data_IF_552751172635
#
_entry.id   IF_552751172635
#
_cell.length_a   1.000
_cell.length_b   1.000
_cell.length_c   1.000
_cell.angle_alpha   90.00
_cell.angle_beta   90.00
_cell.angle_gamma   90.00
#
_symmetry.space_group_name_H-M   'P 1'
#
loop_
_entity.id
_entity.type
_entity.pdbx_description
1 polymer ?
#
# COMPACT_ATOMS: atom_id res chain seq x y z
N UNK A 1 6.71 -33.90 8.06
CA UNK A 1 5.81 -33.56 8.86
C UNK A 1 5.22 -32.45 8.13
N UNK A 2 4.19 -31.87 7.93
CA UNK A 2 3.75 -30.79 7.18
C UNK A 2 3.12 -30.01 8.34
N UNK A 3 4.44 -29.24 9.15
CA UNK A 3 3.87 -28.30 10.05
C UNK A 3 2.28 -27.55 9.56
N UNK A 4 1.32 -27.44 10.53
CA UNK A 4 0.01 -27.04 10.41
C UNK A 4 0.57 -25.51 9.87
N UNK A 5 -0.60 -25.16 8.57
CA UNK A 5 -0.31 -23.79 8.50
C UNK A 5 -1.05 -22.63 9.68
N UNK A 6 -0.16 -22.32 10.12
CA UNK A 6 -0.50 -21.40 11.49
C UNK A 6 -0.51 -19.87 11.35
N UNK A 7 -1.01 -19.51 10.32
CA UNK A 7 -0.84 -17.73 9.57
C UNK A 7 -2.55 -17.62 10.10
N UNK A 8 -2.65 -16.60 11.00
CA UNK A 8 -3.91 -15.94 11.10
C UNK A 8 -4.41 -15.47 9.62
N UNK A 9 -5.79 -15.15 9.73
CA UNK A 9 -7.08 -14.81 8.80
C UNK A 9 -6.70 -13.64 8.47
N UNK A 10 -6.29 -12.64 8.85
CA UNK A 10 -5.44 -11.31 8.06
C UNK A 10 -4.57 -11.38 7.08
N UNK A 11 -3.51 -12.73 7.32
CA UNK A 11 -2.28 -12.97 6.52
C UNK A 11 -2.84 -14.03 5.23
N UNK A 12 -3.22 -15.18 5.72
CA UNK A 12 -4.70 -15.46 4.96
C UNK A 12 -4.78 -14.91 3.92
N UNK A 13 -5.87 -13.89 4.18
CA UNK A 13 -6.32 -12.59 2.90
C UNK A 13 -5.39 -11.98 2.24
N UNK A 14 -4.46 -12.09 2.03
CA UNK A 14 -3.58 -11.02 1.36
C UNK A 14 -2.81 -12.14 0.84
N UNK A 15 -2.34 -13.36 1.59
CA UNK A 15 -1.35 -14.51 0.67
C UNK A 15 -1.04 -14.47 -0.63
N UNK A 16 -2.04 -14.31 -1.50
CA UNK A 16 -1.93 -14.94 -3.24
C UNK A 16 -0.96 -13.21 -3.78
N UNK A 17 -0.69 -12.25 -3.35
CA UNK A 17 -0.13 -11.11 -3.18
C UNK A 17 1.26 -11.04 -2.23
N UNK A 18 1.21 -11.27 -1.18
CA UNK A 18 2.54 -11.37 -0.85
C UNK A 18 3.28 -12.65 -0.73
N UNK A 19 2.55 -13.61 -0.99
CA UNK A 19 3.74 -14.57 -1.54
C UNK A 19 4.38 -14.65 -2.72
N UNK A 20 3.21 -14.22 -4.11
CA UNK A 20 4.01 -13.36 -5.39
C UNK A 20 4.97 -12.21 -5.03
N UNK A 21 5.03 -11.16 -4.44
CA UNK A 21 6.06 -10.31 -3.35
C UNK A 21 7.17 -11.11 -3.24
N UNK A 22 6.90 -11.73 -2.05
CA UNK A 22 8.57 -12.62 -1.72
C UNK A 22 8.90 -12.94 -2.38
N UNK A 23 8.27 -14.29 -3.35
CA UNK A 23 8.96 -15.41 -4.41
C UNK A 23 9.48 -14.21 -5.49
N UNK A 24 9.01 -12.88 -5.89
CA UNK A 24 9.54 -12.35 -6.55
C UNK A 24 11.13 -11.53 -5.97
N UNK A 25 11.06 -11.36 -4.99
CA UNK A 25 12.16 -10.65 -4.20
C UNK A 25 13.53 -11.83 -4.21
N UNK A 26 12.64 -13.04 -3.32
CA UNK A 26 14.17 -14.43 -3.61
C UNK A 26 14.68 -14.58 -4.62
N UNK A 27 13.58 -14.75 -5.90
CA UNK A 27 14.50 -14.40 -7.45
C UNK A 27 15.66 -13.35 -7.78
N UNK A 28 14.97 -11.77 -7.16
CA UNK A 28 15.92 -10.81 -7.73
C UNK A 28 16.74 -11.12 -6.60
N UNK A 29 16.98 -11.16 -5.23
CA UNK A 29 18.26 -11.68 -4.30
C UNK A 29 18.83 -12.42 -4.93
N UNK A 30 18.74 -13.92 -5.69
CA UNK A 30 19.42 -14.46 -6.23
C UNK A 30 19.91 -14.38 -7.07
N UNK A 31 19.60 -13.54 -8.12
CA UNK A 31 20.14 -12.75 -8.88
C UNK A 31 21.37 -11.87 -8.83
N UNK A 32 21.34 -10.90 -7.63
CA UNK A 32 22.31 -10.15 -7.21
C UNK A 32 23.73 -10.48 -7.47
N UNK A 33 24.59 -9.59 -8.21
CA UNK A 33 25.83 -9.34 -8.19
C UNK A 33 26.86 -9.03 -7.11
N UNK A 34 27.19 -10.31 -6.32
CA UNK A 34 28.10 -10.08 -5.48
C UNK A 34 29.37 -8.96 -5.19
N UNK A 35 30.09 -8.81 -6.38
CA UNK A 35 30.91 -7.73 -7.12
C UNK A 35 30.43 -6.35 -7.32
N UNK A 36 29.46 -6.52 -8.32
CA UNK A 36 28.77 -5.02 -9.14
C UNK A 36 27.43 -4.86 -8.06
N UNK A 37 26.75 -5.30 -6.89
CA UNK A 37 25.80 -4.61 -6.21
C UNK A 37 24.65 -5.04 -6.82
N UNK A 38 24.46 -4.32 -8.07
CA UNK A 38 23.26 -4.84 -9.27
C UNK A 38 23.14 -6.10 -9.67
N UNK A 39 22.61 -5.92 -10.74
CA UNK A 39 21.82 -7.21 -11.21
C UNK A 39 23.04 -7.24 -12.98
N UNK A 40 24.14 -8.55 -13.19
CA UNK A 40 25.03 -8.85 -13.89
C UNK A 40 24.81 -7.92 -15.30
N UNK A 41 23.54 -7.77 -15.85
CA UNK A 41 22.40 -8.02 -17.49
C UNK A 41 22.63 -6.06 -17.16
N UNK A 42 22.78 -5.35 -15.91
CA UNK A 42 22.42 -4.14 -16.28
C UNK A 42 24.12 -2.99 -16.35
N UNK A 43 25.29 -3.88 -16.02
CA UNK A 43 26.33 -3.45 -16.47
C UNK A 43 26.05 -2.57 -17.52
N UNK A 44 26.75 -1.10 -17.41
CA UNK A 44 27.47 -0.24 -18.51
C UNK A 44 26.04 0.57 -18.85
N UNK A 45 24.50 0.37 -18.16
CA UNK A 45 23.46 1.40 -18.19
C UNK A 45 23.76 2.46 -17.57
N UNK A 46 24.21 2.31 -16.33
CA UNK A 46 24.64 3.71 -15.15
C UNK A 46 26.00 3.11 -14.58
N UNK A 47 26.44 4.09 -13.43
CA UNK A 47 27.59 3.82 -12.64
C UNK A 47 27.10 2.51 -11.63
N UNK A 48 27.70 2.19 -11.12
CA UNK A 48 27.56 0.42 -10.13
C UNK A 48 26.66 1.14 -8.74
N UNK A 49 27.63 2.47 -8.30
CA UNK A 49 26.91 2.62 -6.97
C UNK A 49 25.36 3.06 -6.96
N UNK A 50 24.90 3.98 -8.21
CA UNK A 50 23.59 4.50 -8.42
C UNK A 50 22.84 2.93 -8.93
N UNK A 51 23.13 2.14 -9.56
CA UNK A 51 22.93 0.41 -10.36
C UNK A 51 22.36 0.37 -8.75
N UNK A 52 23.73 -0.10 -7.91
CA UNK A 52 23.62 -0.62 -6.64
C UNK A 52 21.90 -0.12 -5.86
N UNK A 53 22.03 1.21 -5.56
CA UNK A 53 20.64 1.65 -4.97
C UNK A 53 19.67 1.80 -5.78
N UNK A 54 19.79 1.26 -6.89
CA UNK A 54 18.24 1.02 -7.45
C UNK A 54 17.95 -0.45 -7.47
N UNK A 55 18.54 -1.06 -6.99
CA UNK A 55 18.42 -2.78 -6.85
C UNK A 55 18.12 -2.66 -5.96
N UNK A 56 19.00 -2.04 -4.65
CA UNK A 56 18.31 -2.33 -2.94
C UNK A 56 16.93 -1.64 -2.93
N UNK A 57 16.79 -0.44 -3.46
CA UNK A 57 15.49 0.46 -3.53
C UNK A 57 14.23 -0.42 -4.04
N UNK A 58 14.73 -1.47 -5.05
CA UNK A 58 13.32 -1.87 -6.27
C UNK A 58 13.12 -2.99 -4.48
N UNK A 59 14.00 -4.11 -4.15
CA UNK A 59 13.93 -4.81 -2.96
C UNK A 59 13.20 -4.47 -1.69
N UNK A 60 13.51 -2.95 -1.55
CA UNK A 60 12.64 -2.56 -0.31
C UNK A 60 11.36 -2.51 -0.65
N UNK A 61 10.95 -1.98 -2.31
CA UNK A 61 9.81 -1.09 -2.33
C UNK A 61 8.58 -2.53 -2.35
N UNK A 62 9.36 -3.34 -3.32
CA UNK A 62 8.60 -5.49 -3.07
C UNK A 62 8.17 -5.10 -1.78
N UNK A 63 9.33 -5.38 -0.75
CA UNK A 63 9.16 -6.12 0.72
C UNK A 63 8.29 -5.04 1.34
N UNK A 64 8.42 -3.51 1.49
CA UNK A 64 7.73 -2.79 1.79
C UNK A 64 5.93 -2.85 1.38
N UNK A 65 6.13 -2.98 -0.13
CA UNK A 65 4.80 -3.25 -0.74
C UNK A 65 3.61 -4.49 0.01
N UNK A 66 4.85 -5.23 0.35
CA UNK A 66 4.21 -6.48 1.19
C UNK A 66 4.01 -6.66 3.00
N UNK A 67 4.88 -5.20 3.35
CA UNK A 67 5.06 -5.41 4.68
C UNK A 67 3.23 -4.64 4.56
N UNK A 68 2.86 -3.40 3.90
CA UNK A 68 1.75 -2.45 4.11
C UNK A 68 0.54 -3.14 3.80
N UNK A 69 0.45 -3.91 2.63
CA UNK A 69 -0.58 -4.79 2.50
C UNK A 69 -0.86 -5.68 3.90
N UNK A 70 0.02 -6.18 4.38
CA UNK A 70 -0.02 -6.98 5.57
C UNK A 70 -0.62 -6.11 6.48
N UNK A 71 -0.25 -5.19 6.79
CA UNK A 71 -0.43 -3.73 7.88
C UNK A 71 -2.09 -3.64 7.57
N UNK A 72 -2.77 -3.66 6.40
CA UNK A 72 -3.73 -3.01 5.87
C UNK A 72 -4.91 -4.19 5.90
N UNK A 73 -4.79 -5.14 6.14
CA UNK A 73 -5.33 -7.02 6.25
C UNK A 73 -5.43 -6.65 7.66
N UNK A 74 -4.37 -6.78 8.79
CA UNK A 74 -4.68 -6.70 9.81
C UNK A 74 -5.24 -5.01 10.72
N UNK A 75 -5.08 -4.17 10.14
CA UNK A 75 -5.86 -3.10 10.27
C UNK A 75 -7.69 -3.51 10.01
N UNK A 76 -7.95 -4.18 9.03
CA UNK A 76 -9.13 -4.11 8.66
C UNK A 76 -9.81 -5.68 9.68
N UNK A 77 -9.04 -6.66 10.04
CA UNK A 77 -9.18 -7.23 11.43
C UNK A 77 -9.48 -7.15 12.39
N UNK A 78 -8.91 -5.43 12.96
CA UNK A 78 -8.73 -4.67 14.07
C UNK A 78 -10.12 -3.94 14.26
N UNK A 79 -10.26 -3.57 12.82
CA UNK A 79 -11.59 -2.92 12.78
C UNK A 79 -12.69 -3.73 12.85
N UNK A 80 -12.98 -4.96 12.37
CA UNK A 80 -13.76 -6.22 12.55
C UNK A 80 -13.58 -6.28 13.97
N UNK A 81 -13.26 -6.74 14.61
CA UNK A 81 -13.40 -7.26 15.99
C UNK A 81 -13.33 -5.77 16.41
N UNK A 82 -13.05 -4.96 16.49
CA UNK A 82 -13.83 -3.47 17.31
C UNK A 82 -14.83 -3.59 17.70
N UNK A 83 -15.55 -3.56 15.95
CA UNK A 83 -16.72 -3.01 15.47
C UNK A 83 -17.97 -4.43 16.17
N UNK A 84 -17.30 -5.80 16.38
CA UNK A 84 -17.89 -6.74 16.57
C UNK A 84 -18.41 -6.08 18.60
N UNK A 85 -16.95 -5.71 19.08
CA UNK A 85 -17.38 -5.55 20.73
C UNK A 85 -17.87 -4.53 20.54
N UNK A 86 -18.24 -3.80 20.13
CA UNK A 86 -19.19 -2.08 19.98
C UNK A 86 -20.76 -2.48 19.77
N UNK A 87 -20.92 -3.26 18.86
CA UNK A 87 -22.26 -3.88 18.52
C UNK A 87 -22.88 -4.37 19.60
N UNK A 88 -21.85 -5.69 20.20
CA UNK A 88 -22.19 -6.42 21.20
C UNK A 88 -22.30 -5.37 22.55
N UNK A 89 -21.54 -4.05 23.13
CA UNK A 89 -21.55 -3.17 23.64
C UNK A 89 -22.80 -3.06 23.22
N UNK A 90 -23.58 -2.25 22.83
CA UNK A 90 -24.59 -1.56 22.16
C UNK A 90 -25.66 -2.01 22.07
N UNK A 91 -26.13 -3.70 21.93
CA UNK A 91 -27.32 -4.23 22.09
C UNK A 91 -27.26 -4.59 23.36
N UNK A 92 -26.36 -4.80 24.07
CA UNK A 92 -27.00 -4.97 25.68
C UNK A 92 -27.68 -3.44 26.32
N UNK A 93 -26.68 -2.60 25.50
CA UNK A 93 -27.71 -0.96 26.59
C UNK A 93 -29.02 -0.96 25.52
N UNK A 94 -28.96 -1.56 24.40
CA UNK A 94 -30.32 -0.84 23.94
C UNK A 94 -31.53 -2.15 24.71
N UNK A 95 -31.22 -3.45 24.91
CA UNK A 95 -32.09 -4.32 25.70
C UNK A 95 -32.06 -3.69 27.25
N UNK A 96 -31.36 -3.06 27.74
CA UNK A 96 -32.03 -2.53 29.00
C UNK A 96 -32.48 -1.13 28.91
N UNK A 97 -32.26 -0.38 28.05
CA UNK A 97 -32.77 0.71 27.49
C UNK A 97 -34.55 0.12 26.89
N UNK A 98 -35.00 -0.78 26.09
CA UNK A 98 -35.96 -1.31 25.75
C UNK A 98 -36.92 -1.26 27.40
N UNK A 99 -36.56 -2.89 28.40
CA UNK A 99 -36.74 -3.01 29.34
C UNK A 99 -37.13 -1.39 30.82
N UNK A 100 -36.53 -0.48 30.06
CA UNK A 100 -36.86 0.48 31.22
C UNK A 100 -37.91 1.31 30.92
N UNK A 101 -38.48 1.27 29.46
CA UNK A 101 -39.54 2.46 29.26
C UNK A 101 -38.94 3.75 28.86
N UNK A 102 -37.71 3.96 29.03
CA UNK A 102 -36.87 4.99 28.28
C UNK A 102 -37.21 5.04 27.03
N UNK A 103 -38.18 6.19 26.31
CA UNK A 103 -38.92 6.33 24.93
C UNK A 103 -37.96 8.09 24.29
N UNK A 104 -37.64 8.53 24.82
CA UNK A 104 -36.78 9.71 24.61
C UNK A 104 -35.14 9.15 24.06
N UNK A 105 -34.70 10.21 22.52
CA UNK A 105 -33.28 10.07 22.04
C UNK A 105 -32.75 10.60 23.21
N UNK A 106 -32.22 11.49 24.13
CA UNK A 106 -31.94 12.10 25.08
C UNK A 106 -31.47 10.97 26.33
N UNK A 107 -32.72 10.54 26.67
CA UNK A 107 -32.61 9.52 27.61
C UNK A 107 -31.71 8.30 26.84
N UNK A 108 -31.97 7.78 25.57
CA UNK A 108 -30.81 6.83 25.15
C UNK A 108 -29.52 7.06 25.08
N UNK A 109 -29.28 8.37 24.83
CA UNK A 109 -27.78 8.72 24.41
C UNK A 109 -27.30 9.13 25.71
N UNK A 110 -27.76 9.28 26.58
CA UNK A 110 -27.22 9.20 27.95
C UNK A 110 -26.83 7.94 28.75
N UNK A 111 -27.32 6.47 28.01
CA UNK A 111 -27.21 5.77 28.41
C UNK A 111 -26.00 4.85 27.99
N UNK A 112 -25.65 5.23 26.77
CA UNK A 112 -23.99 5.06 25.81
C UNK A 112 -23.19 5.00 26.65
N UNK A 113 -21.92 3.89 26.74
CA UNK A 113 -20.81 3.86 27.44
C UNK A 113 -19.93 4.97 27.10
N UNK A 114 -19.81 6.15 28.16
CA UNK A 114 -19.22 6.81 28.10
C UNK A 114 -17.59 6.68 28.50
N UNK A 115 -17.19 5.08 29.03
CA UNK A 115 -16.08 5.20 30.20
C UNK A 115 -14.59 4.97 28.97
N UNK A 116 -13.85 5.37 29.52
CA UNK A 116 -12.16 4.91 29.12
C UNK A 116 -12.40 3.65 27.95
N UNK A 117 -12.75 2.63 28.36
CA UNK A 117 -12.89 1.18 27.35
C UNK A 117 -13.84 1.49 26.05
N UNK A 118 -14.97 2.17 26.02
CA UNK A 118 -15.56 2.90 24.94
C UNK A 118 -14.83 3.98 24.46
N UNK A 119 -14.67 4.52 25.02
CA UNK A 119 -13.55 5.90 24.45
C UNK A 119 -12.57 5.33 23.48
N UNK A 120 -11.95 4.20 24.22
CA UNK A 120 -10.74 3.06 23.63
C UNK A 120 -11.15 2.59 22.24
N UNK A 121 -12.17 1.65 22.19
CA UNK A 121 -12.84 1.13 21.63
C UNK A 121 -13.24 2.18 19.77
N UNK A 122 -13.75 3.42 20.76
CA UNK A 122 -14.27 4.08 19.31
C UNK A 122 -12.84 4.70 18.99
N UNK A 123 -11.75 4.77 19.19
CA UNK A 123 -10.66 5.55 19.02
C UNK A 123 -10.45 4.37 17.70
N UNK A 124 -10.22 3.41 18.41
CA UNK A 124 -9.27 1.86 17.41
C UNK A 124 -10.10 2.03 16.04
N UNK A 125 -11.64 1.60 16.83
CA UNK A 125 -12.59 1.52 14.63
C UNK A 125 -12.13 2.84 13.96
N UNK A 126 -11.92 4.01 14.42
CA UNK A 126 -11.40 5.42 13.36
C UNK A 126 -10.31 4.65 13.24
N UNK A 127 -8.81 4.44 14.20
CA UNK A 127 -7.90 4.86 13.53
C UNK A 127 -7.79 3.42 12.41
N UNK A 128 -8.04 2.17 13.27
CA UNK A 128 -8.31 0.74 11.79
C UNK A 128 -8.62 0.95 10.79
N UNK A 129 -9.72 1.88 10.74
CA UNK A 129 -10.17 1.91 9.22
C UNK A 129 -9.49 2.80 8.24
N UNK A 130 -8.51 4.29 8.81
CA UNK A 130 -7.44 5.14 8.54
C UNK A 130 -6.35 4.72 8.34
N UNK A 131 -5.88 3.73 9.26
CA UNK A 131 -4.70 2.62 8.96
C UNK A 131 -4.62 1.72 7.77
N UNK A 132 -6.27 1.01 7.65
CA UNK A 132 -5.86 0.36 6.00
C UNK A 132 -6.46 1.06 4.78
N UNK A 133 -6.75 2.08 5.44
CA UNK A 133 -6.37 3.17 3.84
C UNK A 133 -5.13 3.47 3.39
N UNK A 134 -4.29 3.75 4.55
CA UNK A 134 -3.19 4.29 4.45
C UNK A 134 -2.29 3.61 3.86
N UNK A 135 -2.62 1.98 4.86
CA UNK A 135 -1.30 1.59 3.95
C UNK A 135 -1.95 0.48 2.89
N UNK A 136 -3.65 0.31 2.34
CA UNK A 136 -3.35 0.27 1.08
C UNK A 136 -3.12 1.23 0.08
N UNK A 137 -3.05 2.33 0.47
CA UNK A 137 -2.20 3.24 -0.23
C UNK A 137 -0.81 3.34 -0.49
N UNK A 138 -0.29 3.36 0.96
CA UNK A 138 1.25 2.52 0.45
C UNK A 138 1.80 1.61 -0.15
N UNK A 139 1.37 0.75 0.02
CA UNK A 139 1.17 -0.90 -0.88
C UNK A 139 1.69 -0.44 -2.19
N UNK A 140 0.00 0.10 -2.71
CA UNK A 140 0.52 0.66 -4.11
C UNK A 140 1.47 2.23 -4.73
N UNK A 141 1.77 2.76 -3.66
CA UNK A 141 2.98 3.92 -4.05
C UNK A 141 4.22 2.60 -4.06
N UNK A 142 4.43 1.90 -3.33
CA UNK A 142 5.75 1.02 -3.41
C UNK A 142 5.73 0.67 -4.33
N UNK A 143 4.61 -0.47 -4.55
CA UNK A 143 4.55 -1.23 -6.07
C UNK A 143 4.73 -0.54 -7.17
N UNK A 144 4.50 0.84 -7.22
CA UNK A 144 4.63 1.73 -8.36
C UNK A 144 6.07 2.07 -8.63
N UNK A 145 6.96 2.11 -7.05
CA UNK A 145 8.47 2.45 -7.73
C UNK A 145 8.74 0.93 -8.34
N UNK A 146 8.38 0.06 -7.82
CA UNK A 146 9.24 -1.42 -8.05
C UNK A 146 8.64 -1.60 -9.57
N UNK A 147 7.52 -1.53 -9.92
CA UNK A 147 7.22 -1.61 -11.58
C UNK A 147 8.12 -1.02 -12.46
N UNK A 148 8.21 0.71 -12.06
CA UNK A 148 8.57 1.65 -12.93
C UNK A 148 10.38 1.59 -12.68
N UNK A 149 10.92 0.94 -11.76
CA UNK A 149 12.27 0.03 -11.77
C UNK A 149 12.57 -0.68 -13.01
N UNK A 150 11.38 -1.89 -12.67
CA UNK A 150 10.96 -3.27 -13.26
C UNK A 150 11.05 -2.60 -14.98
N UNK A 151 9.95 -2.16 -15.26
CA UNK A 151 9.67 -1.21 -16.47
C UNK A 151 10.84 -0.85 -17.18
N UNK A 152 11.89 -0.31 -16.82
CA UNK A 152 13.25 0.76 -16.86
C UNK A 152 12.39 2.03 -17.51
N UNK A 153 11.41 2.42 -16.64
CA UNK A 153 11.18 3.84 -17.38
C UNK A 153 11.94 5.20 -16.85
N UNK A 154 12.28 5.78 -17.88
CA UNK A 154 12.89 6.93 -17.21
C UNK A 154 12.41 8.12 -16.66
N UNK A 155 12.42 8.46 -15.85
CA UNK A 155 12.15 9.34 -14.42
C UNK A 155 12.18 10.73 -14.36
N UNK A 156 11.81 11.84 -14.74
CA UNK A 156 12.49 12.97 -14.36
C UNK A 156 12.35 13.45 -12.86
N UNK A 157 13.61 12.60 -12.01
CA UNK A 157 13.27 13.32 -10.83
C UNK A 157 13.88 11.70 -9.59
N UNK A 158 13.65 11.44 -8.51
CA UNK A 158 13.73 10.41 -7.73
C UNK A 158 12.73 10.07 -7.78
N UNK A 159 13.37 8.29 -7.68
CA UNK A 159 12.28 7.46 -7.57
C UNK A 159 11.99 6.91 -6.58
N UNK A 160 12.26 7.72 -5.32
CA UNK A 160 12.00 7.55 -4.01
C UNK A 160 10.51 8.51 -3.70
N UNK A 161 10.35 9.49 -4.65
CA UNK A 161 8.75 10.38 -4.67
C UNK A 161 8.14 9.50 -5.55
N UNK A 162 7.92 8.53 -6.15
CA UNK A 162 6.89 7.98 -7.14
C UNK A 162 5.50 7.29 -6.19
N UNK A 163 5.11 7.63 -6.73
CA UNK A 163 3.13 6.95 -6.28
C UNK A 163 2.53 6.31 -7.09
N UNK A 164 1.59 5.79 -6.72
CA UNK A 164 0.80 4.92 -7.73
C UNK A 164 0.09 6.08 -8.82
N UNK A 165 -0.03 7.34 -9.04
CA UNK A 165 -0.53 8.38 -9.79
C UNK A 165 0.44 8.38 -11.02
N UNK A 166 1.73 8.19 -10.71
CA UNK A 166 2.78 8.39 -11.96
C UNK A 166 3.12 7.24 -12.40
N UNK A 167 2.71 6.15 -11.83
CA UNK A 167 2.51 4.93 -12.88
C UNK A 167 1.27 4.63 -13.92
N UNK A 168 0.16 5.05 -13.43
CA UNK A 168 -0.87 5.64 -14.01
C UNK A 168 -0.61 6.53 -15.18
N UNK A 169 0.07 7.59 -14.68
CA UNK A 169 0.01 8.80 -16.01
C UNK A 169 1.29 8.23 -16.83
N UNK A 170 1.90 7.12 -16.92
CA UNK A 170 2.72 6.52 -17.79
C UNK A 170 1.62 5.44 -18.51
N UNK A 171 0.92 4.51 -17.61
CA UNK A 171 0.14 3.82 -18.29
C UNK A 171 -0.29 4.49 -19.25
N UNK A 172 -1.21 5.91 -19.24
CA UNK A 172 -2.19 6.55 -19.74
C UNK A 172 -1.33 6.77 -21.09
N UNK A 173 0.23 7.46 -21.13
CA UNK A 173 0.87 7.86 -22.15
C UNK A 173 1.18 6.71 -22.89
N UNK A 174 1.18 5.51 -22.37
CA UNK A 174 1.69 4.25 -23.38
C UNK A 174 0.15 3.92 -23.95
N UNK A 175 -0.64 3.94 -23.33
CA UNK A 175 -2.13 3.36 -24.46
C UNK A 175 -2.53 4.72 -25.41
N UNK A 176 -2.44 6.04 -25.22
CA UNK A 176 -2.13 7.03 -26.20
C UNK A 176 -1.40 6.81 -27.48
N UNK A 177 -0.52 5.95 -27.35
CA UNK A 177 1.06 5.99 -28.30
C UNK A 177 1.64 7.15 -28.55
N UNK A 178 2.09 7.87 -27.36
CA UNK A 178 2.80 8.74 -27.19
C UNK A 178 4.40 8.41 -27.45
N UNK A 179 4.92 9.24 -28.51
CA UNK A 179 5.75 8.88 -29.27
C UNK A 179 7.73 9.36 -28.29
N UNK A 180 7.53 10.19 -27.37
CA UNK A 180 8.09 10.97 -26.67
C UNK A 180 9.16 9.35 -25.81
N UNK A 181 10.74 9.44 -26.86
CA UNK A 181 11.17 8.53 -27.28
C UNK A 181 11.95 8.40 -25.47
N UNK A 182 11.89 9.86 -24.70
CA UNK A 182 12.99 9.73 -23.37
C UNK A 182 12.17 9.36 -22.33
N UNK A 183 10.99 8.69 -22.46
CA UNK A 183 10.59 8.49 -21.42
C UNK A 183 9.80 7.32 -21.59
N UNK A 184 9.50 6.70 -22.48
CA UNK A 184 9.09 5.48 -22.80
C UNK A 184 9.56 4.51 -23.64
N UNK A 185 10.01 3.15 -24.02
CA UNK A 185 10.62 2.77 -25.41
C UNK A 185 9.78 3.29 -26.42
N UNK A 186 10.38 3.61 -27.96
CA UNK A 186 9.85 3.80 -29.26
C UNK A 186 8.48 2.64 -29.55
N UNK A 187 7.62 3.31 -30.18
CA UNK A 187 6.64 2.31 -30.89
C UNK A 187 7.31 1.55 -31.54
N UNK A 188 6.50 0.43 -31.75
CA UNK A 188 7.10 -0.70 -32.55
C UNK A 188 8.25 -1.33 -31.87
N UNK A 189 8.73 -1.18 -30.75
CA UNK A 189 9.89 -2.31 -30.74
C UNK A 189 9.29 -3.19 -29.63
N UNK A 190 10.35 -4.14 -29.53
CA UNK A 190 9.87 -5.04 -28.34
C UNK A 190 9.93 -4.72 -27.12
N UNK A 191 10.89 -3.59 -26.52
CA UNK A 191 10.72 -2.98 -25.47
C UNK A 191 9.74 -2.07 -24.64
N UNK A 192 9.28 -1.42 -26.28
CA UNK A 192 7.68 -1.31 -25.76
C UNK A 192 6.27 -1.90 -25.62
N UNK A 193 6.81 -3.00 -26.34
CA UNK A 193 5.26 -4.10 -25.93
C UNK A 193 5.64 -4.39 -25.28
N UNK A 194 6.20 -4.97 -24.23
CA UNK A 194 7.25 -4.82 -22.75
C UNK A 194 6.40 -4.09 -21.47
N UNK A 195 7.08 -2.85 -21.98
CA UNK A 195 6.25 -1.95 -21.00
C UNK A 195 4.98 -1.80 -20.79
N UNK A 196 4.08 -1.64 -22.56
CA UNK A 196 2.30 -2.19 -22.56
C UNK A 196 2.19 -3.64 -21.30
N UNK A 197 2.72 -3.89 -21.42
CA UNK A 197 1.99 -5.43 -20.92
C UNK A 197 2.42 -5.34 -19.39
N UNK A 198 3.76 -4.62 -19.15
CA UNK A 198 3.34 -3.94 -17.32
C UNK A 198 2.66 -3.61 -17.26
N UNK A 199 2.20 -2.48 -17.67
CA UNK A 199 1.11 -1.84 -16.68
C UNK A 199 -0.74 -2.13 -17.38
N UNK A 200 -0.38 -3.04 -18.06
CA UNK A 200 -1.83 -3.55 -18.54
C UNK A 200 -3.06 -3.52 -17.04
N UNK A 201 -2.42 -4.17 -16.37
CA UNK A 201 -3.09 -4.33 -14.83
C UNK A 201 -3.35 -2.87 -14.36
N UNK A 202 -2.73 -1.62 -15.03
CA UNK A 202 -3.38 -0.62 -14.25
C UNK A 202 -4.47 0.11 -14.99
N UNK A 203 -4.33 -0.35 -16.38
CA UNK A 203 -5.70 0.43 -17.03
C UNK A 203 -6.85 -0.58 -16.71
N UNK A 204 -6.65 -2.04 -16.45
CA UNK A 204 -7.80 -3.14 -16.16
C UNK A 204 -8.23 -2.92 -14.55
N UNK A 205 -7.70 -2.13 -13.72
CA UNK A 205 -8.25 -2.55 -12.41
C UNK A 205 -9.84 -2.56 -12.21
N UNK A 206 -10.74 -2.21 -12.81
CA UNK A 206 -12.11 -3.21 -12.65
C UNK A 206 -12.65 -4.38 -12.46
N UNK A 207 -11.35 -5.23 -13.33
CA UNK A 207 -11.72 -6.74 -13.40
C UNK A 207 -11.09 -7.16 -11.77
N UNK A 208 -10.44 -6.41 -11.12
CA UNK A 208 -10.16 -6.39 -9.79
C UNK A 208 -11.24 -6.75 -8.18
N UNK A 209 -12.23 -5.88 -8.68
CA UNK A 209 -13.02 -5.78 -7.71
C UNK A 209 -14.33 -4.75 -7.94
N UNK A 210 -15.60 -4.18 -7.41
CA UNK A 210 -16.54 -3.85 -7.59
C UNK A 210 -16.74 -2.39 -8.47
N UNK A 211 -17.94 -2.44 -9.38
CA UNK A 211 -17.34 -0.96 -10.04
C UNK A 211 -17.26 0.09 -8.90
N UNK A 212 -16.02 1.32 -9.49
CA UNK A 212 -15.82 2.42 -8.74
C UNK A 212 -14.71 2.03 -7.40
N UNK A 213 -14.42 0.79 -6.87
CA UNK A 213 -13.63 0.18 -5.60
C UNK A 213 -12.08 0.96 -5.70
N UNK A 214 -11.74 1.14 -6.75
CA UNK A 214 -9.99 1.79 -7.06
C UNK A 214 -10.27 3.44 -6.61
N UNK A 215 -11.21 4.10 -7.55
CA UNK A 215 -11.09 5.59 -7.45
C UNK A 215 -11.72 6.09 -6.64
N UNK A 216 -12.65 5.39 -5.20
CA UNK A 216 -13.48 5.45 -4.32
C UNK A 216 -12.46 5.45 -3.40
N UNK A 217 -11.84 3.99 -3.34
CA UNK A 217 -10.36 4.06 -2.48
C UNK A 217 -9.53 5.15 -2.10
N UNK A 218 -8.74 5.64 -3.49
CA UNK A 218 -8.05 6.35 -3.40
C UNK A 218 -8.17 7.58 -3.08
N UNK A 219 -9.56 7.83 -3.56
CA UNK A 219 -10.19 9.67 -3.01
C UNK A 219 -10.20 9.38 -1.48
N UNK A 220 -10.56 8.32 -0.61
CA UNK A 220 -11.02 8.04 1.13
C UNK A 220 -9.72 8.33 1.06
N UNK A 221 -9.02 7.49 0.58
CA UNK A 221 -7.20 7.88 1.96
C UNK A 221 -6.68 9.20 1.09
N UNK A 222 -6.91 9.85 0.88
CA UNK A 222 -6.47 11.57 -0.17
C UNK A 222 -7.20 12.17 1.05
N UNK A 223 -8.62 12.24 0.83
CA UNK A 223 -9.42 12.52 1.68
C UNK A 223 -9.07 12.47 3.53
N UNK A 224 -8.44 11.26 4.07
CA UNK A 224 -8.29 11.07 5.34
C UNK A 224 -7.16 11.70 5.59
N UNK A 225 -6.24 11.77 5.12
CA UNK A 225 -4.82 12.54 5.10
C UNK A 225 -5.23 14.40 5.26
N UNK A 226 -6.17 14.73 4.71
CA UNK A 226 -6.03 16.20 4.51
C UNK A 226 -7.61 16.43 5.07
N UNK A 227 -8.83 15.98 5.51
CA UNK A 227 -9.51 16.35 5.72
C UNK A 227 -9.70 15.86 7.70
N UNK A 228 -10.16 16.79 7.76
CA UNK A 228 -10.77 16.94 9.73
C UNK A 228 -11.81 15.40 9.69
N UNK A 229 -11.94 14.45 10.38
CA UNK A 229 -12.87 12.78 10.30
C UNK A 229 -14.02 13.43 10.66
N UNK A 230 -14.80 13.43 9.78
CA UNK A 230 -16.26 13.76 9.33
C UNK A 230 -17.41 12.89 10.79
N UNK A 231 -18.69 13.41 11.17
CA UNK A 231 -19.19 12.57 11.69
C UNK A 231 -19.44 10.92 11.54
N UNK A 232 -19.35 10.16 12.75
CA UNK A 232 -19.60 8.62 12.46
C UNK A 232 -21.10 8.38 12.42
N UNK A 233 -21.67 7.53 12.01
CA UNK A 233 -22.75 7.27 12.14
C UNK A 233 -22.69 5.62 12.30
N UNK A 234 -23.63 5.08 13.43
CA UNK A 234 -24.30 3.72 13.86
C UNK A 234 -25.11 3.60 13.19
N UNK A 235 -25.36 2.77 12.13
CA UNK A 235 -26.72 2.16 11.36
C UNK A 235 -27.22 1.33 12.06
N UNK A 236 -28.47 0.90 12.26
CA UNK A 236 -28.93 -0.34 12.45
C UNK A 236 -29.67 -1.04 10.84
N UNK A 237 -28.63 -1.64 10.75
CA UNK A 237 -29.71 -2.58 9.40
C UNK A 237 -29.56 -3.99 9.57
N UNK A 238 -31.24 -4.34 9.42
CA UNK A 238 -31.32 -5.67 10.28
C UNK A 238 -31.44 -5.45 11.37
N UNK A 239 -30.62 -6.86 11.75
CA UNK A 239 -30.45 -7.37 13.19
C UNK A 239 -28.62 -6.44 13.51
N UNK A 240 -28.31 -6.31 12.47
CA UNK A 240 -26.43 -5.53 12.78
C UNK A 240 -26.53 -4.48 12.77
N UNK A 241 -25.83 -3.43 13.92
CA UNK A 241 -25.54 -2.15 14.07
C UNK A 241 -24.08 -2.29 13.28
N UNK A 242 -23.84 -1.65 12.67
CA UNK A 242 -22.71 -1.24 11.69
C UNK A 242 -22.29 0.11 11.19
N UNK A 243 -20.91 0.89 11.24
CA UNK A 243 -20.91 1.84 10.51
C UNK A 243 -20.74 2.29 8.55
N UNK A 244 -21.07 2.92 8.40
CA UNK A 244 -20.86 3.58 7.18
C UNK A 244 -19.82 4.52 7.05
N UNK A 245 -19.32 4.15 5.67
CA UNK A 245 -18.56 5.28 5.25
C UNK A 245 -19.26 6.23 3.74
N UNK A 246 -19.00 7.29 3.93
CA UNK A 246 -19.69 8.12 3.03
C UNK A 246 -19.55 8.05 1.56
N UNK A 247 -20.01 7.95 0.75
CA UNK A 247 -20.45 7.53 -0.83
C UNK A 247 -19.31 8.63 -1.47
N UNK A 248 -19.22 9.99 -1.09
CA UNK A 248 -18.39 10.72 -1.82
C UNK A 248 -17.30 11.50 -0.93
N UNK A 249 -16.41 10.90 -0.88
CA UNK A 249 -14.81 11.19 0.12
C UNK A 249 -14.45 12.23 -0.05
N UNK A 250 -14.44 12.93 -1.74
CA UNK A 250 -13.94 14.59 -1.00
C UNK A 250 -15.09 14.96 -1.37
N UNK A 251 -16.25 14.78 -0.76
CA UNK A 251 -16.93 16.28 -0.11
C UNK A 251 -16.92 16.48 1.28
N UNK A 252 -17.25 17.68 1.51
CA UNK A 252 -17.45 17.57 2.91
C UNK A 252 -18.85 16.93 3.75
N UNK A 253 -19.05 16.40 4.70
CA UNK A 253 -19.96 16.21 5.54
C UNK A 253 -21.52 16.67 5.24
N UNK A 254 -21.11 18.30 5.07
CA UNK A 254 -22.80 19.00 5.15
C UNK A 254 -23.38 18.50 3.04
N UNK A 255 -21.96 18.89 2.12
CA UNK A 255 -21.82 18.77 1.12
C UNK A 255 -22.70 16.57 0.63
N UNK A 256 -22.01 16.24 1.33
CA UNK A 256 -22.80 15.09 1.37
C UNK A 256 -24.33 14.43 2.39
N UNK A 257 -24.53 15.08 3.03
CA UNK A 257 -25.57 15.12 3.25
C UNK A 257 -26.86 16.04 2.82
N UNK A 258 -26.75 16.58 1.76
CA UNK A 258 -27.38 18.01 1.06
C UNK A 258 -27.69 16.80 -0.48
N UNK A 259 -26.36 16.47 -1.03
CA UNK A 259 -26.04 16.55 -2.28
C UNK A 259 -25.98 15.06 -2.47
N UNK A 260 -26.04 14.28 -1.54
CA UNK A 260 -25.80 12.45 -1.94
C UNK A 260 -26.88 12.44 -2.14
N UNK A 261 -28.33 12.92 -1.66
CA UNK A 261 -29.33 12.42 -2.14
C UNK A 261 -29.88 13.20 -3.42
N UNK A 262 -30.12 13.04 -4.75
CA UNK A 262 -30.42 13.70 -5.59
C UNK A 262 -32.39 13.65 -5.51
N UNK A 263 -32.98 14.95 -5.55
CA UNK A 263 -34.48 14.98 -5.81
C UNK A 263 -34.68 13.78 -7.16
N UNK A 264 -35.88 13.72 -6.72
CA UNK A 264 -37.29 13.90 -5.60
C UNK A 264 -37.22 13.16 -4.70
N UNK A 265 -36.16 12.17 -3.89
CA UNK A 265 -36.17 11.09 -2.69
C UNK A 265 -35.00 11.30 -2.14
N UNK A 266 -35.32 11.86 -0.72
CA UNK A 266 -33.91 12.39 -0.22
C UNK A 266 -33.54 11.56 1.38
N UNK A 267 -33.79 9.70 0.83
CA UNK A 267 -32.81 9.79 1.87
C UNK A 267 -31.86 9.85 2.65
N UNK A 268 -31.36 10.15 3.30
CA UNK A 268 -30.52 11.03 4.42
C UNK A 268 -29.46 9.66 3.97
N UNK A 269 -29.74 8.50 4.20
CA UNK A 269 -28.72 7.65 3.77
C UNK A 269 -28.26 7.15 2.47
N UNK A 270 -28.32 8.17 1.83
CA UNK A 270 -28.35 7.80 0.59
C UNK A 270 -26.73 8.70 0.31
N UNK A 271 -25.96 9.74 1.33
CA UNK A 271 -25.06 10.08 1.18
C UNK A 271 -24.18 8.90 1.89
N UNK A 272 -24.18 7.44 1.69
CA UNK A 272 -23.57 7.05 2.58
C UNK A 272 -23.57 5.11 1.68
N UNK A 273 -22.61 4.39 1.44
CA UNK A 273 -22.60 3.18 1.06
C UNK A 273 -23.47 2.48 2.45
N UNK A 274 -24.53 1.46 1.56
CA UNK A 274 -25.49 0.95 1.89
C UNK A 274 -24.71 -0.41 2.43
N UNK A 275 -23.40 -0.50 3.11
CA UNK A 275 -22.78 -1.77 3.07
C UNK A 275 -22.05 -1.28 4.91
N UNK A 276 -21.55 -2.49 5.36
CA UNK A 276 -20.73 -2.49 6.90
C UNK A 276 -19.14 -1.90 6.50
N UNK A 277 -19.08 -1.16 7.12
CA UNK A 277 -17.78 -0.52 7.40
C UNK A 277 -16.66 -1.94 7.43
N UNK A 278 -17.10 -2.82 8.31
CA UNK A 278 -15.88 -3.79 7.78
C UNK A 278 -15.87 -4.36 6.54
N UNK A 279 -16.67 -5.04 6.05
CA UNK A 279 -17.17 -5.84 4.71
C UNK A 279 -16.27 -4.86 3.48
N UNK A 280 -16.69 -3.11 3.58
CA UNK A 280 -16.08 -2.54 2.83
C UNK A 280 -14.42 -2.59 2.98
N UNK A 281 -13.75 -2.31 4.39
CA UNK A 281 -12.37 -2.62 4.07
C UNK A 281 -11.55 -4.13 4.19
N UNK A 282 -12.40 -5.14 4.08
CA UNK A 282 -12.18 -6.63 3.75
C UNK A 282 -12.43 -6.59 2.39
N UNK A 283 -13.25 -6.04 1.60
CA UNK A 283 -13.51 -6.30 0.23
C UNK A 283 -12.51 -5.51 -0.42
N UNK A 284 -11.86 -4.30 0.07
CA UNK A 284 -10.62 -3.22 -0.24
C UNK A 284 -9.30 -4.21 -0.64
N UNK A 285 -8.99 -4.74 0.73
CA UNK A 285 -7.99 -5.95 1.18
C UNK A 285 -7.94 -6.84 -0.16
N UNK A 286 -9.31 -7.45 -0.18
CA UNK A 286 -8.99 -8.51 -1.14
C UNK A 286 -8.88 -8.42 -2.86
N UNK A 287 -9.24 -6.99 -3.22
CA UNK A 287 -9.35 -6.53 -4.58
C UNK A 287 -7.81 -5.64 -4.72
N UNK A 288 -7.70 -5.16 -3.80
CA UNK A 288 -5.91 -4.71 -3.78
C UNK A 288 -4.88 -5.96 -3.76
N UNK A 289 -5.26 -6.89 -3.09
CA UNK A 289 -4.68 -8.20 -3.00
C UNK A 289 -4.65 -8.55 -4.51
N UNK A 290 -5.14 -8.48 -5.42
CA UNK A 290 -6.26 -9.24 -7.05
C UNK A 290 -4.81 -8.63 -7.78
N UNK A 291 -5.01 -7.33 -7.43
CA UNK A 291 -4.50 -6.11 -8.20
C UNK A 291 -3.19 -6.10 -8.13
N UNK A 292 -2.65 -6.43 -6.71
CA UNK A 292 -1.25 -6.64 -7.22
C UNK A 292 -0.62 -7.64 -7.43
N UNK A 293 -1.53 -9.25 -6.57
CA UNK A 293 -0.54 -9.96 -7.55
C UNK A 293 -0.76 -10.02 -9.04
N UNK A 294 -1.68 -9.77 -9.68
CA UNK A 294 -1.84 -9.14 -11.28
C UNK A 294 -0.47 -8.37 -11.56
N UNK A 295 -0.32 -7.22 -10.92
CA UNK A 295 1.13 -6.24 -11.54
C UNK A 295 2.26 -7.10 -11.71
N UNK A 296 2.37 -7.73 -10.16
CA UNK A 296 3.48 -8.69 -10.01
C UNK A 296 4.00 -9.82 -10.81
N UNK A 297 2.89 -10.43 -11.08
CA UNK A 297 2.97 -11.30 -12.25
C UNK A 297 3.28 -10.44 -13.76
N UNK A 298 2.51 -9.66 -13.96
CA UNK A 298 3.32 -8.42 -15.29
C UNK A 298 4.90 -8.10 -14.94
N UNK A 299 5.45 -8.00 -13.79
CA UNK A 299 7.09 -7.04 -13.81
C UNK A 299 7.97 -8.71 -13.53
N UNK A 300 7.27 -9.94 -13.30
CA UNK A 300 7.85 -11.28 -13.04
C UNK A 300 8.24 -11.00 -15.01
N UNK A 301 7.27 -10.90 -16.09
CA UNK A 301 7.30 -11.17 -17.30
C UNK A 301 8.21 -10.46 -17.67
N UNK A 302 7.86 -9.22 -17.24
CA UNK A 302 8.97 -8.09 -17.75
C UNK A 302 10.30 -8.31 -17.32
N UNK A 303 10.48 -8.65 -15.94
CA UNK A 303 11.69 -8.91 -15.46
C UNK A 303 12.55 -9.66 -16.69
N UNK A 304 11.91 -10.91 -16.68
CA UNK A 304 12.73 -11.98 -17.59
C UNK A 304 12.47 -11.26 -18.97
N UNK A 305 11.88 -11.21 -19.33
CA UNK A 305 11.92 -10.62 -20.84
C UNK A 305 13.59 -9.52 -20.59
N UNK A 306 13.62 -8.61 -19.99
CA UNK A 306 14.82 -7.69 -20.21
C UNK A 306 16.40 -8.52 -19.74
N UNK A 307 15.62 -9.76 -18.92
CA UNK A 307 16.84 -10.61 -18.57
C UNK A 307 17.41 -10.97 -20.13
N UNK A 308 16.71 -11.63 -20.38
CA UNK A 308 16.61 -12.35 -22.04
C UNK A 308 17.09 -11.65 -22.80
N UNK A 309 16.82 -10.54 -23.24
CA UNK A 309 17.41 -9.25 -24.02
C UNK A 309 17.42 -7.79 -23.46
N UNK A 310 18.71 -7.32 -22.68
CA UNK A 310 19.22 -6.37 -21.88
C UNK A 310 18.46 -5.26 -22.46
N UNK A 311 19.26 -4.68 -23.67
CA UNK A 311 19.30 -4.22 -24.74
C UNK A 311 17.69 -3.41 -25.42
N UNK A 312 17.34 -4.48 -24.94
CA UNK A 312 15.54 -4.11 -24.72
C UNK A 312 14.89 -2.98 -24.32
N UNK A 313 15.20 -2.65 -23.15
CA UNK A 313 15.02 -1.79 -22.16
C UNK A 313 16.19 -1.28 -21.30
N UNK A 314 17.05 -0.76 -21.41
CA UNK A 314 18.19 0.19 -20.44
C UNK A 314 17.61 0.28 -19.06
N UNK A 315 18.55 0.04 -18.06
CA UNK A 315 18.43 0.68 -17.09
C UNK A 315 18.60 2.15 -16.45
N UNK A 316 17.87 3.26 -16.29
CA UNK A 316 18.53 4.66 -16.31
C UNK A 316 18.42 5.01 -15.13
N UNK A 317 19.71 5.27 -14.55
CA UNK A 317 20.86 6.20 -13.60
C UNK A 317 19.91 7.30 -13.14
N UNK A 318 19.98 7.90 -13.91
CA UNK A 318 18.65 9.37 -14.04
C UNK A 318 17.38 9.07 -12.74
N UNK A 319 17.09 8.13 -12.28
CA UNK A 319 16.04 7.20 -11.27
C UNK A 319 16.79 7.79 -10.00
N UNK A 320 18.05 7.26 -9.81
CA UNK A 320 18.85 8.17 -8.51
C UNK A 320 19.44 9.18 -8.38
N UNK A 321 19.81 10.45 -9.02
CA UNK A 321 20.70 11.63 -9.01
C UNK A 321 21.60 11.53 -8.10
N UNK A 322 21.48 11.45 -6.67
CA UNK A 322 22.48 11.36 -5.85
C UNK A 322 22.91 10.01 -5.44
N UNK A 323 23.72 9.91 -5.28
CA UNK A 323 24.94 8.65 -4.57
C UNK A 323 25.34 8.80 -2.89
N UNK A 324 26.34 10.10 -3.27
CA UNK A 324 26.02 10.74 -1.40
C UNK A 324 25.60 11.63 -1.22
N UNK A 325 24.91 11.30 -0.15
CA UNK A 325 23.91 12.42 0.58
C UNK A 325 24.37 13.81 0.82
N UNK A 326 24.30 15.05 0.62
CA UNK A 326 24.45 16.05 0.27
C UNK A 326 24.39 16.53 2.35
N UNK A 327 23.72 16.35 2.54
CA UNK A 327 22.86 16.67 4.04
C UNK A 327 23.48 15.93 4.97
N UNK A 328 23.84 16.54 6.37
CA UNK A 328 24.19 15.74 7.28
C UNK A 328 22.98 15.07 8.22
N UNK A 329 23.09 13.70 8.48
CA UNK A 329 22.00 13.30 9.00
C UNK A 329 21.36 13.61 10.62
N UNK A 330 19.87 13.49 10.25
CA UNK A 330 19.58 14.40 11.80
C UNK A 330 20.06 13.65 13.32
N UNK A 331 20.41 13.79 13.46
CA UNK A 331 20.91 13.41 15.10
C UNK A 331 19.65 13.25 16.23
N UNK A 332 18.59 13.64 15.71
CA UNK A 332 16.92 14.12 16.42
C UNK A 332 17.28 13.62 18.15
N UNK A 333 18.02 14.74 19.17
CA UNK A 333 18.58 14.48 20.44
C UNK A 333 16.93 14.99 21.39
N UNK A 334 16.96 14.05 22.29
CA UNK A 334 15.98 14.99 23.39
C UNK A 334 14.79 13.55 23.75
N UNK A 335 14.50 12.66 23.20
CA UNK A 335 13.98 11.63 23.21
C UNK A 335 14.57 10.26 23.79
N UNK A 336 14.60 10.00 25.48
CA UNK A 336 14.99 9.30 26.09
C UNK A 336 16.42 9.03 26.17
N UNK A 337 17.11 8.81 27.31
CA UNK A 337 18.78 8.26 27.32
C UNK A 337 19.30 7.82 25.97
N UNK A 338 20.47 8.32 25.77
CA UNK A 338 21.37 7.46 24.52
C UNK A 338 21.54 5.81 24.99
N UNK A 339 21.33 4.96 23.70
CA UNK A 339 21.76 3.84 23.91
C UNK A 339 23.22 3.33 23.38
N UNK A 340 24.25 2.85 24.23
CA UNK A 340 25.30 1.88 24.15
C UNK A 340 25.28 1.07 23.43
N UNK A 341 25.69 1.17 21.98
CA UNK A 341 25.46 -0.61 21.22
C UNK A 341 26.84 -0.65 22.05
N UNK A 342 27.14 -2.22 22.45
CA UNK A 342 28.14 -3.04 22.82
C UNK A 342 28.38 -3.90 22.27
N UNK A 343 27.24 -4.48 21.58
CA UNK A 343 27.48 -5.60 20.40
C UNK A 343 28.18 -5.73 19.64
N UNK A 344 28.92 -6.50 19.01
CA UNK A 344 30.18 -6.39 18.18
C UNK A 344 29.62 -7.56 16.47
N UNK A 345 28.16 -8.27 17.20
CA UNK A 345 27.45 -9.66 16.28
C UNK A 345 26.24 -8.87 15.63
N UNK A 346 25.66 -8.55 14.57
CA UNK A 346 24.84 -8.09 13.97
C UNK A 346 23.78 -9.72 13.26
N UNK A 347 22.76 -9.49 13.73
CA UNK A 347 22.26 -10.68 13.32
C UNK A 347 20.72 -10.06 12.08
N UNK A 348 21.04 -10.48 10.97
CA UNK A 348 20.45 -10.60 10.02
C UNK A 348 19.80 -11.79 9.12
N UNK A 349 18.48 -11.50 8.99
CA UNK A 349 17.72 -12.24 7.64
C UNK A 349 18.82 -12.80 6.46
N UNK A 350 18.85 -14.45 5.93
CA UNK A 350 19.55 -14.52 5.00
C UNK A 350 19.28 -13.60 3.88
N UNK A 351 18.26 -13.00 3.19
CA UNK A 351 18.19 -12.20 2.46
C UNK A 351 18.65 -10.69 2.44
N UNK A 352 18.13 -10.47 3.66
CA UNK A 352 19.08 -8.97 3.80
C UNK A 352 20.69 -9.23 4.15
N UNK A 353 21.15 -9.88 4.57
CA UNK A 353 22.62 -10.03 4.82
C UNK A 353 23.34 -10.28 3.24
N UNK A 354 22.45 -11.43 2.09
CA UNK A 354 23.07 -11.12 0.88
C UNK A 354 23.07 -9.69 -0.08
N UNK A 355 21.68 -9.18 0.68
CA UNK A 355 21.69 -7.75 -0.09
C UNK A 355 23.00 -6.69 0.24
N UNK A 356 22.86 -6.59 1.57
CA UNK A 356 24.27 -5.99 2.32
C UNK A 356 25.63 -5.70 1.44
N UNK A 357 25.96 -7.64 1.43
CA UNK A 357 27.08 -8.48 1.03
C UNK A 357 27.20 -7.90 -0.70
N UNK A 358 26.39 -8.20 -1.64
CA UNK A 358 26.14 -7.25 -2.54
C UNK A 358 26.53 -5.69 -2.80
N UNK A 359 25.82 -5.67 -1.80
CA UNK A 359 26.12 -3.53 -1.66
C UNK A 359 27.23 -3.19 -1.25
N UNK A 360 28.12 -4.09 -0.90
CA UNK A 360 29.82 -4.23 -0.13
C UNK A 360 29.13 -3.29 1.06
N UNK A 361 28.04 -3.31 1.82
CA UNK A 361 27.81 -2.22 2.94
C UNK A 361 28.33 -3.11 4.42
N UNK A 362 28.41 -4.96 4.34
CA UNK A 362 28.80 -4.86 5.42
C UNK A 362 30.67 -5.89 5.98
N UNK A 363 31.08 -5.08 4.37
CA UNK A 363 32.61 -6.21 4.80
C UNK A 363 33.73 -4.86 4.33
N UNK A 364 34.83 -5.01 4.45
CA UNK A 364 35.69 -4.16 3.93
C UNK A 364 35.55 -3.21 2.55
N UNK A 365 35.17 -3.89 1.84
CA UNK A 365 34.86 -3.05 0.48
C UNK A 365 34.14 -1.95 0.30
N UNK A 366 33.28 -1.82 1.94
CA UNK A 366 32.64 -0.38 1.68
C UNK A 366 32.81 0.68 1.62
N UNK A 367 34.60 0.67 1.88
CA UNK A 367 35.51 1.93 1.45
C UNK A 367 35.53 2.29 0.08
N UNK A 368 34.63 1.08 -0.87
CA UNK A 368 34.89 1.48 -2.55
C UNK A 368 34.00 2.76 -2.62
N UNK A 369 32.86 2.66 -2.00
CA UNK A 369 31.57 3.93 -1.59
C UNK A 369 31.75 5.20 -1.87
N UNK A 370 33.44 5.42 -1.20
CA UNK A 370 33.89 6.66 -1.01
C UNK A 370 35.29 7.04 -2.02
N UNK A 371 35.29 6.11 -2.78
CA UNK A 371 36.66 6.23 -4.42
C UNK A 371 35.57 6.30 -5.23
#
# INVERSE_FOLDING_TARGET
MTTPDDRDEYEQRVLPATASLSRFVEKLVSELDLENGAFPWWSGHSDWKTLTLLADYLLQSLQGAEDALLSASLSAQIHRQSMYAEEHSLRTVWRAAAQSKRQNAQSLMAVLPQDAQARRRRMTITSSAENCFFHLGQSLDRLAAAAMIVGGFEIPGEITGIYWSTLEQYAEMLKAGNQRSTVLQPVETAGRAIQEALVKPVHEWQQFGPTDWFPWMRATRNAMSHRAVGTKLNVTAGTRLTRLFYRAPKWSELQSLVFGGRPPKKPFFDAFIPVGSQEILEGLCDSTTKMIEAVVQEMVTCWDARRANPEAIVQHGAQWPTVEPSQSAPAFPGYGPPLSISGKQLVLHPLDARRWEAARASDDRVADWYR
#
